data_IF_055754660312
#
_entry.id   IF_055754660312
#
_cell.length_a   1.000
_cell.length_b   1.000
_cell.length_c   1.000
_cell.angle_alpha   90.00
_cell.angle_beta   90.00
_cell.angle_gamma   90.00
#
_symmetry.space_group_name_H-M   'P 1'
#
loop_
_entity.id
_entity.type
_entity.pdbx_description
1 polymer ?
#
# COMPACT_ATOMS: atom_id res chain seq x y z
N UNK A 1 1.54 -7.73 -6.43
CA UNK A 1 1.14 -7.04 -5.45
C UNK A 1 2.15 -7.16 -4.20
N UNK A 2 1.85 -5.84 -3.74
CA UNK A 2 2.83 -5.82 -2.46
C UNK A 2 1.93 -5.67 -1.48
N UNK A 3 2.42 -7.00 -0.81
CA UNK A 3 1.72 -7.00 0.68
C UNK A 3 3.13 -6.30 1.45
N UNK A 4 2.75 -5.23 2.53
CA UNK A 4 3.58 -4.87 3.38
C UNK A 4 2.81 -5.59 4.81
N UNK A 5 4.34 -6.07 5.19
CA UNK A 5 4.07 -7.16 6.23
C UNK A 5 4.65 -6.45 7.77
N UNK A 6 4.08 -7.31 9.03
CA UNK A 6 4.70 -6.46 10.04
C UNK A 6 5.07 -8.25 10.42
N UNK A 7 6.40 -7.36 11.00
CA UNK A 7 7.69 -8.32 10.88
C UNK A 7 7.87 -9.02 12.49
N UNK A 8 6.98 -8.06 13.07
CA UNK A 8 6.69 -8.51 14.70
C UNK A 8 5.58 -9.42 15.02
N UNK A 9 4.60 -9.98 13.72
CA UNK A 9 3.85 -11.03 13.76
C UNK A 9 4.62 -12.53 13.33
N UNK A 10 5.46 -12.19 12.65
CA UNK A 10 6.18 -13.31 12.03
C UNK A 10 7.15 -13.96 13.11
N UNK A 11 7.88 -12.98 14.26
CA UNK A 11 8.25 -13.21 15.13
C UNK A 11 7.62 -13.81 16.69
N UNK A 12 6.33 -13.57 16.61
CA UNK A 12 5.13 -13.83 17.47
C UNK A 12 5.10 -15.17 17.16
N UNK A 13 4.60 -15.64 16.10
CA UNK A 13 4.16 -16.78 15.69
C UNK A 13 5.28 -17.83 15.73
N UNK A 14 6.53 -17.56 15.01
CA UNK A 14 7.93 -18.14 15.42
C UNK A 14 8.19 -18.60 16.86
N UNK A 15 7.51 -17.72 17.73
CA UNK A 15 8.15 -17.84 19.23
C UNK A 15 6.95 -18.70 19.77
N UNK A 16 5.80 -18.96 19.70
CA UNK A 16 4.55 -19.80 19.60
C UNK A 16 5.35 -20.88 19.32
N UNK A 17 5.30 -21.34 18.72
CA UNK A 17 6.13 -22.42 17.69
C UNK A 17 7.14 -23.13 18.59
N UNK A 18 7.78 -22.76 18.80
CA UNK A 18 9.31 -22.63 19.74
C UNK A 18 8.99 -23.24 21.18
N UNK A 19 7.83 -22.27 21.95
CA UNK A 19 7.30 -22.42 22.90
C UNK A 19 6.45 -23.12 23.21
N UNK A 20 5.81 -24.09 22.05
CA UNK A 20 4.97 -25.49 22.03
C UNK A 20 5.54 -26.59 21.87
N UNK A 21 7.06 -27.06 21.40
CA UNK A 21 7.92 -27.80 21.61
C UNK A 21 8.14 -27.14 23.01
N UNK A 22 8.57 -26.87 24.13
CA UNK A 22 8.94 -26.85 24.93
C UNK A 22 8.06 -27.24 25.59
N UNK A 23 6.42 -26.89 25.83
CA UNK A 23 5.36 -27.24 26.86
C UNK A 23 4.98 -28.00 26.72
N UNK A 24 4.47 -28.45 25.23
CA UNK A 24 3.50 -29.68 25.31
C UNK A 24 4.19 -31.05 26.03
N UNK A 25 5.26 -31.30 26.05
CA UNK A 25 5.63 -32.16 26.96
C UNK A 25 5.70 -32.57 28.49
N UNK A 26 5.30 -31.45 29.09
CA UNK A 26 5.22 -30.75 30.23
C UNK A 26 3.34 -31.15 30.60
N UNK A 27 2.83 -31.18 29.90
CA UNK A 27 1.10 -31.34 30.19
C UNK A 27 1.06 -32.89 30.63
N UNK A 28 0.22 -32.28 32.32
CA UNK A 28 -0.19 -33.62 32.76
C UNK A 28 -1.13 -34.27 32.48
N UNK A 29 -2.22 -33.23 31.73
CA UNK A 29 -3.64 -33.30 31.59
C UNK A 29 -3.79 -33.39 29.39
N UNK A 30 -4.15 -34.19 29.02
CA UNK A 30 -4.50 -34.36 28.48
C UNK A 30 -6.01 -33.59 26.78
N UNK A 31 -6.81 -32.74 27.65
CA UNK A 31 -7.48 -32.09 27.51
C UNK A 31 -6.89 -30.57 27.34
N UNK A 32 -6.40 -30.36 28.49
CA UNK A 32 -5.33 -29.17 28.46
C UNK A 32 -4.35 -28.59 27.59
N UNK A 33 -3.33 -29.84 26.68
CA UNK A 33 -2.53 -30.09 25.87
C UNK A 33 -3.10 -29.86 25.03
N UNK A 34 -4.50 -30.55 24.36
CA UNK A 34 -5.34 -30.23 23.19
C UNK A 34 -5.53 -29.08 22.85
N UNK A 35 -6.11 -28.49 24.37
CA UNK A 35 -6.92 -27.28 23.81
C UNK A 35 -5.15 -26.03 23.76
N UNK A 36 -4.34 -26.35 24.04
CA UNK A 36 -3.10 -25.37 24.11
C UNK A 36 -2.96 -25.80 22.41
N UNK A 37 -2.58 -26.71 21.93
CA UNK A 37 -1.89 -27.50 20.65
C UNK A 37 -2.76 -26.81 19.81
N UNK A 38 -4.23 -26.91 19.58
CA UNK A 38 -4.78 -25.72 19.07
C UNK A 38 -4.96 -24.80 18.86
N UNK A 39 -5.01 -23.94 19.76
CA UNK A 39 -4.34 -22.11 20.20
C UNK A 39 -3.39 -22.02 19.56
N UNK A 40 -2.25 -22.75 19.49
CA UNK A 40 -0.75 -22.65 18.54
C UNK A 40 -0.90 -22.95 17.52
N UNK A 41 -1.84 -24.22 16.54
CA UNK A 41 -2.26 -24.35 15.51
C UNK A 41 -2.93 -23.10 14.72
N UNK A 42 -4.21 -22.76 15.26
CA UNK A 42 -4.67 -21.46 14.99
C UNK A 42 -4.08 -20.47 14.90
N UNK A 43 -3.33 -19.74 15.59
CA UNK A 43 -2.20 -18.74 15.75
C UNK A 43 -1.47 -18.93 14.21
N UNK A 44 -0.98 -20.18 14.55
CA UNK A 44 0.30 -20.41 13.29
C UNK A 44 -0.30 -20.59 11.85
N UNK A 45 -1.56 -20.87 11.63
CA UNK A 45 -2.57 -20.90 10.49
C UNK A 45 -2.73 -19.32 10.04
N UNK A 46 -3.09 -18.47 11.35
CA UNK A 46 -3.21 -17.14 10.64
C UNK A 46 -2.27 -16.43 10.44
N UNK A 47 -0.83 -16.39 11.34
CA UNK A 47 0.07 -15.42 10.83
C UNK A 47 0.89 -16.13 9.52
N UNK A 48 1.25 -17.69 9.25
CA UNK A 48 1.78 -17.70 8.11
C UNK A 48 1.06 -18.01 7.24
N UNK A 49 -0.62 -18.53 6.98
CA UNK A 49 -1.31 -18.77 5.35
C UNK A 49 -1.26 -17.18 5.13
N UNK A 50 -0.96 -15.75 5.27
CA UNK A 50 -0.90 -15.17 4.87
C UNK A 50 0.60 -14.41 3.84
N UNK A 51 2.05 -15.67 4.10
CA UNK A 51 2.55 -15.50 3.41
C UNK A 51 2.82 -16.67 2.39
N UNK A 52 1.65 -17.31 1.97
CA UNK A 52 1.79 -18.77 1.56
C UNK A 52 2.35 -19.43 1.43
N UNK A 53 3.13 -19.76 2.87
CA UNK A 53 4.11 -20.83 3.28
C UNK A 53 3.07 -22.06 3.29
N UNK A 54 3.77 -22.89 2.89
CA UNK A 54 2.82 -24.52 2.55
C UNK A 54 2.61 -25.67 3.75
N UNK A 55 2.19 -24.97 5.21
CA UNK A 55 2.53 -25.58 6.52
C UNK A 55 0.89 -26.18 6.64
N UNK A 56 -0.12 -26.38 6.14
CA UNK A 56 -1.71 -26.91 6.58
C UNK A 56 -0.85 -28.01 6.29
N UNK A 57 -0.85 -29.16 5.69
CA UNK A 57 -0.07 -30.33 5.67
C UNK A 57 0.38 -30.91 7.34
N UNK A 58 1.44 -29.86 7.41
CA UNK A 58 2.31 -30.12 8.88
C UNK A 58 1.40 -29.89 10.25
N UNK A 59 0.21 -28.76 10.11
CA UNK A 59 -0.81 -28.61 11.02
C UNK A 59 -1.51 -29.39 10.98
N UNK A 60 -2.01 -30.26 10.28
CA UNK A 60 -3.28 -31.26 9.91
C UNK A 60 -2.60 -32.43 10.91
N UNK A 61 -1.33 -32.87 10.47
CA UNK A 61 -0.54 -33.97 11.02
C UNK A 61 -0.67 -33.88 12.54
N UNK A 62 -0.29 -32.43 13.24
CA UNK A 62 0.03 -32.21 14.05
C UNK A 62 -1.50 -32.16 15.04
N UNK A 63 -2.16 -32.08 14.81
CA UNK A 63 -3.63 -32.14 14.79
C UNK A 63 -4.51 -33.57 14.89
N UNK A 64 -3.99 -34.41 14.31
CA UNK A 64 -4.42 -35.41 14.42
C UNK A 64 -3.47 -36.43 15.36
N UNK A 65 -2.02 -36.57 15.61
CA UNK A 65 -1.28 -36.55 16.71
C UNK A 65 -1.64 -36.44 18.12
N UNK A 66 -2.64 -34.99 18.54
CA UNK A 66 -3.27 -34.92 19.33
C UNK A 66 -4.32 -36.09 19.56
N UNK A 67 -5.05 -35.94 18.72
CA UNK A 67 -6.64 -36.60 18.97
C UNK A 67 -6.19 -37.70 18.36
N UNK A 68 -5.13 -38.68 18.18
CA UNK A 68 -4.48 -39.83 18.39
C UNK A 68 -3.78 -40.21 19.62
N UNK A 69 -3.85 -39.48 20.96
CA UNK A 69 -3.19 -39.18 22.21
C UNK A 69 -1.50 -39.70 22.02
N UNK A 70 -0.97 -39.57 20.85
CA UNK A 70 0.77 -39.69 20.53
C UNK A 70 1.14 -38.83 21.61
N UNK A 71 2.60 -39.29 22.10
CA UNK A 71 3.41 -38.53 23.00
C UNK A 71 3.29 -37.25 22.74
N UNK A 72 3.77 -36.10 23.76
CA UNK A 72 3.91 -34.88 23.71
C UNK A 72 5.44 -34.92 23.34
N UNK A 73 6.52 -35.56 23.32
CA UNK A 73 7.67 -35.84 22.77
C UNK A 73 7.21 -35.81 21.08
N UNK A 74 6.69 -36.71 20.81
CA UNK A 74 6.08 -36.83 19.38
C UNK A 74 5.84 -35.43 18.56
N UNK A 75 4.32 -34.95 19.45
CA UNK A 75 4.02 -33.61 18.81
C UNK A 75 5.32 -32.76 19.18
N UNK A 76 5.95 -32.62 20.43
CA UNK A 76 6.91 -31.52 19.95
C UNK A 76 7.88 -31.43 19.16
N UNK A 77 8.63 -33.11 18.72
CA UNK A 77 9.08 -33.01 17.30
C UNK A 77 8.61 -32.58 16.10
N UNK A 78 7.28 -32.55 15.60
CA UNK A 78 6.85 -32.23 14.90
C UNK A 78 6.12 -30.47 14.89
N UNK A 79 6.38 -30.16 15.77
CA UNK A 79 6.17 -28.23 16.03
C UNK A 79 7.56 -28.12 15.80
N UNK A 80 8.87 -28.78 16.18
CA UNK A 80 10.33 -28.13 16.00
C UNK A 80 10.38 -28.49 14.17
N UNK A 81 9.64 -29.91 13.82
CA UNK A 81 9.48 -29.63 11.78
C UNK A 81 8.88 -28.52 11.43
N UNK A 82 7.60 -28.68 11.59
CA UNK A 82 7.08 -26.97 11.52
C UNK A 82 7.64 -26.04 11.42
N UNK A 83 8.88 -25.50 12.31
CA UNK A 83 9.59 -24.63 12.44
C UNK A 83 10.56 -24.42 11.58
N UNK A 84 11.29 -25.68 11.43
CA UNK A 84 12.82 -25.51 10.60
C UNK A 84 11.85 -25.37 9.32
N UNK A 85 10.78 -25.81 8.78
CA UNK A 85 9.95 -25.59 7.42
C UNK A 85 10.06 -24.23 7.27
N UNK A 86 9.20 -23.51 8.25
CA UNK A 86 8.73 -22.13 8.06
C UNK A 86 9.76 -21.16 8.04
N UNK A 87 11.20 -21.40 8.65
CA UNK A 87 12.62 -20.70 8.88
C UNK A 87 13.28 -21.00 7.48
N UNK A 88 13.38 -21.86 6.91
CA UNK A 88 13.67 -22.45 5.46
C UNK A 88 12.76 -21.79 4.46
N UNK A 89 11.73 -21.93 4.39
CA UNK A 89 11.05 -21.02 3.43
C UNK A 89 10.92 -19.25 3.69
N UNK A 90 11.19 -18.78 5.22
CA UNK A 90 11.92 -17.60 5.39
C UNK A 90 12.95 -17.18 4.58
N UNK A 91 13.73 -18.07 4.99
CA UNK A 91 15.26 -17.77 3.94
C UNK A 91 15.18 -17.63 2.67
N UNK A 92 14.41 -17.83 2.19
CA UNK A 92 13.58 -18.22 0.49
C UNK A 92 13.14 -17.03 0.21
N UNK A 93 13.11 -16.34 0.85
CA UNK A 93 12.01 -14.63 0.93
C UNK A 93 13.07 -13.88 0.24
N UNK A 94 12.85 -13.26 -0.94
CA UNK A 94 13.32 -11.87 -0.88
C UNK A 94 12.66 -10.71 -0.29
N UNK A 95 12.73 -9.93 0.46
CA UNK A 95 12.22 -9.16 1.39
C UNK A 95 13.18 -7.59 1.01
N UNK A 96 12.14 -6.63 0.44
CA UNK A 96 12.62 -5.16 0.50
C UNK A 96 12.31 -4.91 2.02
N UNK A 97 13.22 -4.07 2.22
CA UNK A 97 13.06 -2.91 3.65
C UNK A 97 12.77 -1.75 3.22
N UNK A 98 11.99 -1.31 3.82
CA UNK A 98 11.33 -0.27 3.72
C UNK A 98 11.44 0.81 5.34
N UNK A 99 11.81 1.75 4.67
CA UNK A 99 12.19 2.46 5.80
C UNK A 99 10.85 3.33 6.76
N UNK A 100 11.02 2.94 7.73
CA UNK A 100 9.76 3.67 8.61
C UNK A 100 9.23 5.06 8.77
N UNK A 101 10.18 5.66 8.28
CA UNK A 101 9.41 6.84 8.09
C UNK A 101 8.52 7.04 6.77
N UNK A 102 9.49 6.33 5.64
CA UNK A 102 8.46 6.22 4.42
C UNK A 102 7.25 5.41 4.87
N UNK A 103 7.38 4.30 5.72
CA UNK A 103 6.12 3.52 6.20
C UNK A 103 5.23 5.08 6.65
N UNK A 104 5.35 5.45 7.38
CA UNK A 104 4.58 6.54 7.88
C UNK A 104 3.93 7.50 7.51
N UNK A 105 4.99 8.25 6.36
CA UNK A 105 4.37 8.42 5.14
C UNK A 105 3.11 7.71 4.56
N UNK A 106 3.56 6.75 3.85
CA UNK A 106 2.41 5.82 3.08
C UNK A 106 1.18 5.62 3.94
N UNK A 107 1.18 5.09 5.61
CA UNK A 107 0.06 4.90 6.22
C UNK A 107 -0.85 6.25 6.63
N UNK A 108 -0.57 7.06 6.61
CA UNK A 108 -0.79 8.60 6.89
C UNK A 108 -1.50 9.49 5.72
N UNK A 109 -1.84 8.22 4.76
CA UNK A 109 -2.51 8.65 2.89
C UNK A 109 -3.51 8.15 2.63
N UNK A 110 -4.85 8.09 3.38
CA UNK A 110 -5.65 8.15 2.82
C UNK A 110 -6.40 8.54 1.82
N UNK A 111 -6.76 8.15 0.46
CA UNK A 111 -7.49 8.64 -0.25
C UNK A 111 -8.98 8.88 0.38
N UNK A 112 -9.73 10.00 -0.61
CA UNK A 112 -11.20 9.79 -0.06
C UNK A 112 -11.83 8.89 -0.67
N UNK A 113 -12.89 8.31 0.07
CA UNK A 113 -13.89 7.68 -0.59
C UNK A 113 -14.38 7.62 -2.24
N UNK A 114 -14.58 9.45 -2.13
CA UNK A 114 -15.12 9.48 -3.42
C UNK A 114 -14.28 9.19 -4.56
N UNK A 115 -12.84 9.45 -4.12
CA UNK A 115 -11.63 9.59 -5.41
C UNK A 115 -11.66 8.24 -5.60
N UNK A 116 -11.68 7.23 -5.08
CA UNK A 116 -11.90 5.86 -5.31
C UNK A 116 -12.64 5.12 -6.10
N UNK A 117 -14.24 5.73 -6.04
CA UNK A 117 -15.47 5.77 -6.20
C UNK A 117 -15.31 6.13 -8.04
N UNK A 118 -15.41 7.41 -7.83
CA UNK A 118 -15.00 7.96 -9.11
C UNK A 118 -13.96 8.06 -9.95
N UNK A 119 -13.06 7.44 -9.35
CA UNK A 119 -11.51 7.18 -10.57
C UNK A 119 -10.96 5.96 -10.19
N UNK A 120 -11.12 5.04 -10.46
CA UNK A 120 -10.64 3.27 -10.27
C UNK A 120 -9.45 3.29 -10.88
N UNK A 121 -9.08 4.45 -11.99
CA UNK A 121 -7.75 4.14 -12.70
C UNK A 121 -6.38 5.27 -11.96
N UNK A 122 -7.03 6.44 -12.12
CA UNK A 122 -6.36 7.45 -11.54
C UNK A 122 -6.26 6.84 -9.69
N UNK A 123 -6.87 5.92 -9.22
CA UNK A 123 -6.62 5.34 -7.44
C UNK A 123 -5.63 4.13 -7.65
N UNK A 124 -6.03 3.61 -8.87
CA UNK A 124 -4.28 2.56 -9.00
C UNK A 124 -3.17 3.17 -9.06
N UNK A 125 -3.30 4.19 -9.64
CA UNK A 125 -1.95 4.64 -10.07
C UNK A 125 -1.31 5.30 -9.27
N UNK A 126 -2.14 6.27 -7.58
CA UNK A 126 -1.94 6.97 -6.91
C UNK A 126 -0.93 5.61 -5.75
N UNK A 127 -1.60 4.77 -5.75
CA UNK A 127 -1.64 3.62 -5.16
C UNK A 127 -0.01 2.92 -5.59
N UNK A 128 -0.03 2.52 -7.22
CA UNK A 128 1.29 2.30 -6.99
C UNK A 128 2.38 3.79 -7.32
N UNK A 129 2.40 4.82 -7.27
CA UNK A 129 2.98 6.11 -6.97
C UNK A 129 3.68 6.41 -5.63
N UNK A 130 2.93 5.57 -4.98
CA UNK A 130 3.30 5.36 -3.19
C UNK A 130 4.12 4.26 -3.06
N UNK A 131 3.95 3.03 -3.59
CA UNK A 131 4.19 1.78 -3.46
C UNK A 131 5.98 2.05 -4.07
N UNK A 132 5.99 2.50 -5.15
CA UNK A 132 7.09 3.06 -6.01
C UNK A 132 8.23 3.62 -4.93
N UNK A 133 7.29 4.94 -4.45
CA UNK A 133 8.16 5.70 -3.58
C UNK A 133 8.75 4.65 -2.15
N UNK A 134 8.08 3.87 -1.64
CA UNK A 134 8.21 3.11 -0.45
C UNK A 134 9.86 1.74 -0.67
N UNK A 135 9.79 2.28 -1.98
CA UNK A 135 10.87 1.41 -2.86
C UNK A 135 11.53 2.23 -2.67
N UNK A 136 12.28 3.18 -3.48
CA UNK A 136 13.11 4.20 -3.68
C UNK A 136 12.77 4.30 -4.75
N UNK A 137 12.06 3.55 -5.92
CA UNK A 137 11.56 3.86 -7.14
C UNK A 137 11.05 5.65 -7.50
N UNK A 138 11.92 6.67 -7.47
CA UNK A 138 11.44 7.63 -7.21
C UNK A 138 10.71 7.94 -8.40
N UNK A 139 11.46 7.61 -9.56
CA UNK A 139 10.96 8.04 -10.71
C UNK A 139 9.56 7.28 -11.10
N UNK A 140 9.66 5.74 -11.57
CA UNK A 140 8.23 5.16 -11.55
C UNK A 140 7.58 5.95 -10.39
N UNK A 141 7.30 6.46 -8.96
CA UNK A 141 6.99 6.97 -8.39
C UNK A 141 6.28 8.63 -8.89
N UNK A 142 6.93 9.13 -9.83
CA UNK A 142 6.35 9.98 -10.15
C UNK A 142 6.08 10.12 -11.75
N UNK A 143 6.36 8.95 -12.55
CA UNK A 143 5.62 8.74 -13.74
C UNK A 143 4.10 8.27 -13.02
N UNK A 144 3.96 7.41 -12.17
CA UNK A 144 2.38 6.97 -11.83
C UNK A 144 2.12 8.39 -11.71
N UNK A 145 2.38 8.90 -10.40
CA UNK A 145 1.07 9.89 -10.12
C UNK A 145 1.18 10.99 -11.46
N UNK A 146 1.45 11.37 -12.61
CA UNK A 146 1.34 11.69 -13.59
C UNK A 146 0.38 11.25 -14.38
N UNK A 147 0.98 9.75 -14.32
CA UNK A 147 -0.50 9.05 -15.25
C UNK A 147 -1.66 9.25 -14.30
N UNK A 148 -1.78 9.16 -13.22
CA UNK A 148 -3.24 9.32 -12.41
C UNK A 148 -3.92 10.68 -12.90
N UNK A 149 -3.38 11.86 -12.71
CA UNK A 149 -3.97 13.21 -13.33
C UNK A 149 -3.89 13.40 -14.25
N UNK A 150 -3.45 12.21 -15.47
CA UNK A 150 -4.04 12.39 -16.90
C UNK A 150 -5.18 11.67 -17.22
N UNK A 151 -5.62 10.38 -16.34
CA UNK A 151 -6.87 10.17 -15.82
C UNK A 151 -7.99 10.66 -15.16
N UNK A 152 -7.49 12.05 -14.79
CA UNK A 152 -8.23 13.09 -13.81
C UNK A 152 -8.60 14.31 -14.59
N UNK A 153 -7.47 14.79 -15.45
CA UNK A 153 -7.44 16.18 -16.22
C UNK A 153 -8.72 16.19 -17.20
N UNK A 154 -9.14 15.35 -17.84
CA UNK A 154 -9.78 15.24 -19.10
C UNK A 154 -11.68 15.26 -18.35
N UNK A 155 -11.59 14.86 -17.14
CA UNK A 155 -12.92 14.63 -16.18
C UNK A 155 -13.03 16.19 -15.72
N UNK A 156 -11.86 16.91 -15.42
CA UNK A 156 -12.32 18.14 -14.75
C UNK A 156 -12.29 19.25 -15.63
N UNK A 157 -11.47 19.03 -16.98
CA UNK A 157 -11.76 19.50 -18.22
C UNK A 157 -13.09 19.91 -18.51
N UNK A 158 -13.59 18.56 -18.73
CA UNK A 158 -15.33 18.58 -19.42
C UNK A 158 -15.98 19.32 -17.97
N UNK A 159 -15.75 19.28 -16.77
CA UNK A 159 -16.57 19.93 -15.57
C UNK A 159 -16.41 21.46 -15.83
N UNK A 160 -15.20 21.61 -16.17
CA UNK A 160 -14.93 23.49 -16.45
C UNK A 160 -15.43 23.82 -17.92
N UNK A 161 -16.08 23.05 -18.82
CA UNK A 161 -15.72 23.23 -20.06
C UNK A 161 -14.91 23.83 -20.74
N UNK A 162 -13.78 22.95 -20.88
CA UNK A 162 -12.71 23.17 -21.23
C UNK A 162 -12.18 21.88 -22.56
N UNK A 163 -11.92 22.58 -23.62
CA UNK A 163 -12.54 21.23 -24.59
C UNK A 163 -11.08 21.28 -25.38
N UNK A 164 -10.90 19.86 -25.83
CA UNK A 164 -9.77 19.73 -26.06
C UNK A 164 -8.85 19.10 -25.16
N UNK A 165 -9.07 18.73 -24.48
CA UNK A 165 -8.64 17.86 -22.93
C UNK A 165 -8.66 16.71 -22.78
N UNK A 166 -8.12 15.59 -23.28
CA UNK A 166 -8.43 14.25 -23.84
C UNK A 166 -7.09 13.20 -22.68
N UNK A 167 -8.08 11.79 -22.98
CA UNK A 167 -7.66 10.63 -21.93
C UNK A 167 -5.74 10.95 -22.54
N UNK A 168 -5.44 10.75 -24.19
CA UNK A 168 -4.21 10.61 -24.67
C UNK A 168 -3.68 11.98 -25.15
N UNK A 169 -3.85 12.96 -24.07
CA UNK A 169 -2.85 13.97 -24.37
C UNK A 169 -1.30 13.78 -24.31
N UNK A 170 -0.87 13.55 -25.45
CA UNK A 170 0.52 13.41 -25.99
C UNK A 170 1.31 14.12 -25.10
N UNK A 171 1.95 13.66 -23.71
CA UNK A 171 2.30 14.86 -22.37
C UNK A 171 3.81 15.23 -22.87
N UNK A 172 4.48 15.66 -23.92
CA UNK A 172 5.55 16.45 -24.42
C UNK A 172 5.46 18.04 -24.19
N UNK A 173 4.21 18.74 -24.44
CA UNK A 173 3.98 19.86 -25.02
C UNK A 173 2.49 20.98 -24.25
N UNK A 174 1.92 19.95 -23.91
CA UNK A 174 0.15 20.80 -23.63
C UNK A 174 -0.07 20.95 -21.75
N UNK A 175 0.74 20.65 -21.22
CA UNK A 175 -0.01 20.64 -19.56
C UNK A 175 0.62 21.62 -18.99
N UNK A 176 1.46 22.54 -19.34
CA UNK A 176 1.25 24.31 -18.55
C UNK A 176 0.09 24.93 -19.44
N UNK A 177 -0.46 24.54 -20.54
CA UNK A 177 -1.61 24.67 -21.39
C UNK A 177 -2.27 24.75 -20.25
N UNK A 178 -2.90 23.48 -20.03
CA UNK A 178 -3.68 22.83 -19.83
C UNK A 178 -3.98 23.69 -18.12
N UNK A 179 -2.94 23.48 -17.46
CA UNK A 179 -2.94 24.14 -16.24
C UNK A 179 -3.75 25.45 -16.28
N UNK A 180 -2.62 26.40 -16.89
CA UNK A 180 -3.28 27.60 -17.06
C UNK A 180 -5.03 27.69 -17.67
N UNK A 181 -5.22 26.88 -18.44
CA UNK A 181 -6.52 27.16 -18.91
C UNK A 181 -7.53 26.68 -17.69
N UNK A 182 -6.96 25.86 -16.49
CA UNK A 182 -7.80 25.25 -15.58
C UNK A 182 -7.63 26.54 -14.61
N UNK A 183 -6.53 27.12 -14.15
CA UNK A 183 -6.35 28.02 -13.38
C UNK A 183 -7.54 29.56 -13.62
N UNK A 184 -7.46 29.86 -14.63
CA UNK A 184 -8.54 31.36 -15.48
C UNK A 184 -9.71 30.56 -15.12
N UNK A 185 -9.97 29.26 -15.39
CA UNK A 185 -11.60 28.74 -15.50
C UNK A 185 -11.76 28.69 -13.78
N UNK A 186 -11.03 28.07 -12.92
CA UNK A 186 -11.69 28.26 -11.61
C UNK A 186 -11.26 29.46 -10.65
N UNK A 187 -10.38 30.79 -11.55
CA UNK A 187 -10.59 32.10 -11.12
C UNK A 187 -11.77 32.65 -11.09
N UNK A 188 -12.46 32.19 -12.59
CA UNK A 188 -13.78 32.55 -13.00
C UNK A 188 -15.26 32.30 -11.81
N UNK A 189 -14.89 31.17 -11.44
CA UNK A 189 -15.92 30.96 -10.55
C UNK A 189 -15.59 31.98 -9.30
N UNK A 190 -14.87 32.42 -8.94
CA UNK A 190 -14.41 33.37 -7.83
C UNK A 190 -15.39 34.45 -8.07
N UNK A 191 -15.76 34.90 -9.35
CA UNK A 191 -16.51 36.46 -9.27
C UNK A 191 -18.06 35.87 -8.95
N UNK A 192 -18.86 34.77 -9.21
CA UNK A 192 -19.91 34.16 -8.98
C UNK A 192 -20.18 33.69 -7.09
N UNK A 193 -18.99 32.91 -6.64
CA UNK A 193 -19.07 32.29 -5.34
C UNK A 193 -19.10 33.17 -4.30
N UNK A 194 -18.75 34.47 -4.14
CA UNK A 194 -18.93 34.99 -3.04
C UNK A 194 -19.93 34.68 -2.13
N UNK A 195 -21.47 34.04 -2.53
CA UNK A 195 -22.68 34.40 -1.86
C UNK A 195 -23.17 32.75 -1.81
N UNK A 196 -22.34 32.05 -2.43
CA UNK A 196 -23.13 30.32 -2.99
C UNK A 196 -21.94 29.54 -2.32
N UNK A 197 -22.16 28.73 -1.31
CA UNK A 197 -21.69 27.92 -0.49
C UNK A 197 -21.17 26.52 -1.19
N UNK A 198 -22.08 26.00 -1.87
CA UNK A 198 -21.67 24.61 -3.03
C UNK A 198 -20.32 25.16 -3.96
N UNK A 199 -21.04 26.23 -4.57
CA UNK A 199 -20.24 27.21 -5.64
C UNK A 199 -18.57 27.25 -4.92
N UNK A 200 -18.50 27.88 -3.53
CA UNK A 200 -17.31 27.92 -2.82
C UNK A 200 -16.97 26.59 -2.68
N UNK A 201 -17.50 25.19 -2.24
CA UNK A 201 -16.79 24.28 -1.76
C UNK A 201 -16.09 23.40 -3.33
N UNK A 202 -17.07 23.54 -4.72
CA UNK A 202 -16.40 23.27 -5.38
C UNK A 202 -15.07 23.75 -6.29
N UNK A 203 -15.19 25.33 -5.57
CA UNK A 203 -13.96 26.14 -6.07
C UNK A 203 -12.75 25.76 -5.55
N UNK A 204 -12.90 25.28 -3.92
CA UNK A 204 -11.49 24.71 -2.98
C UNK A 204 -11.65 23.61 -3.10
N UNK A 205 -12.76 22.82 -4.03
CA UNK A 205 -12.23 21.17 -4.01
C UNK A 205 -11.05 21.28 -5.94
N UNK A 206 -11.18 22.12 -6.70
CA UNK A 206 -10.80 22.18 -8.32
C UNK A 206 -9.89 22.54 -7.92
N UNK A 207 -9.59 23.77 -6.84
CA UNK A 207 -8.25 24.64 -6.12
C UNK A 207 -7.15 23.43 -5.94
N UNK A 208 -7.66 22.43 -5.36
CA UNK A 208 -6.94 21.60 -4.28
C UNK A 208 -6.41 20.52 -5.88
N UNK A 209 -7.40 20.01 -6.28
CA UNK A 209 -6.52 19.40 -7.41
C UNK A 209 -5.42 20.36 -8.22
N UNK A 210 -5.72 21.60 -8.66
CA UNK A 210 -4.75 22.49 -9.40
C UNK A 210 -3.81 22.74 -8.76
N UNK A 211 -3.78 22.69 -7.51
CA UNK A 211 -2.11 22.53 -6.88
C UNK A 211 -1.55 21.34 -6.76
N UNK A 212 -2.27 19.94 -6.93
CA UNK A 212 -1.48 18.57 -6.91
C UNK A 212 -1.06 18.83 -8.20
N UNK A 213 -1.41 18.67 -9.41
CA UNK A 213 -1.15 18.95 -10.83
C UNK A 213 -0.29 19.83 -11.03
N UNK A 214 -0.19 20.97 -10.47
CA UNK A 214 1.14 21.76 -10.37
C UNK A 214 2.46 21.91 -9.97
N UNK A 215 2.14 20.77 -8.80
CA UNK A 215 3.33 20.39 -8.10
C UNK A 215 3.74 19.18 -8.69
N UNK A 216 3.39 17.93 -9.27
CA UNK A 216 3.76 17.64 -9.84
C UNK A 216 4.57 17.85 -11.42
N UNK A 217 3.62 19.09 -12.45
CA UNK A 217 4.28 19.70 -13.26
C UNK A 217 5.93 19.81 -12.80
N UNK A 218 5.87 20.84 -11.52
CA UNK A 218 7.15 21.53 -11.24
C UNK A 218 7.84 20.43 -11.07
N UNK A 219 7.42 19.26 -10.35
CA UNK A 219 8.83 18.21 -10.11
C UNK A 219 9.34 17.18 -11.04
N UNK A 220 8.64 17.62 -11.79
CA UNK A 220 8.81 16.60 -13.35
C UNK A 220 8.75 16.84 -14.40
N UNK A 221 7.99 17.79 -15.12
CA UNK A 221 8.14 18.22 -16.48
C UNK A 221 8.98 19.21 -16.74
N UNK A 222 9.42 20.45 -15.82
CA UNK A 222 9.74 21.67 -16.21
C UNK A 222 11.22 21.06 -16.17
N UNK A 223 12.12 20.25 -15.30
CA UNK A 223 13.06 19.74 -15.18
C UNK A 223 13.64 18.65 -16.16
N UNK A 224 14.62 19.20 -16.42
CA UNK A 224 14.84 17.92 -17.53
C UNK A 224 15.49 16.89 -16.67
N UNK A 225 14.67 16.06 -16.51
CA UNK A 225 14.95 14.90 -16.15
C UNK A 225 15.17 13.75 -17.20
N UNK A 226 15.40 14.03 -18.35
CA UNK A 226 16.10 12.94 -19.10
C UNK A 226 17.64 12.83 -18.63
N UNK A 227 18.20 13.49 -18.06
CA UNK A 227 19.83 13.27 -17.96
C UNK A 227 20.05 13.66 -16.73
N UNK A 228 19.48 12.95 -15.57
CA UNK A 228 19.85 12.80 -13.87
C UNK A 228 19.01 11.91 -13.41
N UNK A 229 19.88 10.81 -13.23
CA UNK A 229 19.82 9.42 -12.60
C UNK A 229 19.53 9.86 -11.23
N UNK A 230 18.68 10.82 -10.63
CA UNK A 230 18.89 11.18 -9.14
C UNK A 230 17.22 12.08 -9.19
N UNK A 231 16.19 11.81 -9.06
CA UNK A 231 15.02 12.18 -9.09
C UNK A 231 15.07 11.75 -7.03
N UNK A 232 14.83 13.24 -6.67
CA UNK A 232 15.55 13.75 -5.28
C UNK A 232 13.99 13.36 -4.61
N UNK A 233 14.72 12.26 -3.63
CA UNK A 233 13.80 11.83 -2.62
C UNK A 233 12.39 12.81 -2.42
N UNK A 234 12.85 14.29 -1.94
CA UNK A 234 12.18 15.30 -1.71
C UNK A 234 11.12 15.79 -2.85
N UNK A 235 11.30 15.51 -3.59
CA UNK A 235 10.17 15.62 -5.22
C UNK A 235 9.17 15.00 -5.20
N UNK A 236 9.79 13.33 -4.85
CA UNK A 236 8.83 12.52 -4.80
C UNK A 236 7.99 12.96 -3.79
N UNK A 237 8.37 13.10 -2.52
CA UNK A 237 7.77 12.97 -1.78
C UNK A 237 6.64 14.39 -1.28
N UNK A 238 7.21 15.15 -2.04
CA UNK A 238 6.36 16.32 -1.99
C UNK A 238 4.95 16.22 -2.94
N UNK A 239 5.75 15.75 -4.01
CA UNK A 239 4.15 14.97 -4.94
C UNK A 239 3.32 13.91 -4.48
N UNK A 240 3.45 13.06 -3.55
CA UNK A 240 2.85 11.94 -2.94
C UNK A 240 2.48 12.81 -1.84
N UNK A 241 2.86 13.91 -0.77
CA UNK A 241 2.15 14.47 0.14
C UNK A 241 0.82 15.31 -0.49
N UNK A 242 0.90 15.79 -1.86
CA UNK A 242 0.12 16.75 -2.28
C UNK A 242 -0.93 15.72 -2.64
N UNK A 243 -0.77 14.37 -2.55
CA UNK A 243 -2.24 13.62 -3.18
C UNK A 243 -3.20 13.15 -2.04
N UNK A 244 -3.25 14.13 -1.23
CA UNK A 244 -3.22 13.94 0.28
C UNK A 244 -4.38 14.86 0.15
N UNK A 245 -4.79 15.37 -0.58
CA UNK A 245 -5.60 16.60 -0.85
C UNK A 245 -7.14 16.60 -1.45
N UNK A 246 -6.54 15.00 -2.29
CA UNK A 246 -7.99 14.44 -3.20
C UNK A 246 -8.79 13.57 -2.43
#
# INVERSE_FOLDING_TARGET
>A
MIEVFNLQNVICGLHEITMANRNIPAYTSDESRDKYIRSVIDHTKKVFSQFGFNIESNLMLIDNMSKTRQSGEQIAKEFERLFWQIEHELKSLQCYFVDRFAVATYNGLSLSDTVIDKFPTAYYHFIHSRKCYLLGEFAASMYHAMRADGEILPIVGKRLEIHGITTNINLRGNWGNVISQLKEKIASLSKSASRDSKLKKEKDELSSVLEHMFTIKEAWRNHIMHDLNEVADADALKTINSTKIL
#
